data_IF_061261033399
#
_entry.id   IF_061261033399
#
_cell.length_a   1.000
_cell.length_b   1.000
_cell.length_c   1.000
_cell.angle_alpha   90.00
_cell.angle_beta   90.00
_cell.angle_gamma   90.00
#
_symmetry.space_group_name_H-M   'P 1'
#
loop_
_entity.id
_entity.type
_entity.pdbx_description
1 polymer ?
#
# COMPACT_ATOMS: atom_id res chain seq x y z
N UNK A 1 7.35 0.42 11.40
CA UNK A 1 7.44 -0.77 10.80
C UNK A 1 8.98 -1.22 11.24
N UNK A 2 9.33 -2.56 11.87
CA UNK A 2 10.77 -3.07 11.88
C UNK A 2 10.76 -3.73 10.29
N UNK A 3 11.97 -3.72 10.07
CA UNK A 3 12.41 -4.54 9.26
C UNK A 3 13.70 -4.74 9.05
N UNK A 4 14.58 -6.24 8.62
CA UNK A 4 15.39 -6.40 8.27
C UNK A 4 16.60 -6.03 8.30
N UNK A 5 16.43 -4.74 7.47
CA UNK A 5 17.45 -3.23 6.91
C UNK A 5 17.00 -2.33 8.21
N UNK A 6 16.24 -2.24 8.99
CA UNK A 6 15.82 -0.89 9.76
C UNK A 6 15.03 -0.59 9.74
N UNK A 7 14.36 0.32 10.84
CA UNK A 7 12.93 1.10 11.42
C UNK A 7 12.53 1.71 9.79
N UNK A 8 11.32 1.63 9.51
CA UNK A 8 10.51 2.69 8.96
C UNK A 8 9.20 3.25 9.66
N UNK A 9 9.40 4.70 9.81
CA UNK A 9 8.06 5.47 10.53
C UNK A 9 7.23 5.46 9.60
N UNK A 10 6.12 5.51 9.76
CA UNK A 10 4.88 5.48 8.26
C UNK A 10 3.81 6.22 9.37
N UNK A 11 3.72 7.47 9.06
CA UNK A 11 2.41 8.29 9.47
C UNK A 11 1.11 8.05 8.28
N UNK A 12 0.05 7.71 9.00
CA UNK A 12 -1.39 7.73 8.43
C UNK A 12 -2.40 8.58 8.56
N UNK A 13 -2.47 9.53 7.01
CA UNK A 13 -3.92 10.14 6.80
C UNK A 13 -5.17 9.58 6.88
N UNK A 14 -5.78 9.18 8.37
CA UNK A 14 -6.86 9.07 8.49
C UNK A 14 -8.04 10.14 7.77
N UNK A 15 -7.66 11.40 8.45
CA UNK A 15 -8.49 12.18 7.28
C UNK A 15 -8.64 12.26 6.10
N UNK A 16 -7.57 11.68 5.14
CA UNK A 16 -8.04 11.70 3.76
C UNK A 16 -8.30 10.10 3.29
N UNK A 17 -7.91 9.13 4.01
CA UNK A 17 -7.88 7.60 3.71
C UNK A 17 -8.77 7.04 4.49
N UNK A 18 -9.89 7.42 5.24
CA UNK A 18 -10.26 6.62 6.32
C UNK A 18 -10.67 5.20 6.52
N UNK A 19 -11.06 4.87 5.44
CA UNK A 19 -11.12 3.44 5.29
C UNK A 19 -10.01 2.82 4.98
N UNK A 20 -8.93 3.35 4.36
CA UNK A 20 -7.53 2.62 4.18
C UNK A 20 -6.74 2.15 5.36
N UNK A 21 -6.96 3.67 5.47
CA UNK A 21 -6.19 3.74 7.00
C UNK A 21 -6.53 2.48 8.51
N UNK A 22 -7.75 2.72 8.19
CA UNK A 22 -8.55 1.33 9.30
C UNK A 22 -8.17 0.55 8.91
N UNK A 23 -8.39 -0.09 7.27
CA UNK A 23 -7.87 -1.63 6.58
C UNK A 23 -6.68 -2.16 7.37
N UNK A 24 -5.32 -0.92 6.97
CA UNK A 24 -4.26 -1.35 7.08
C UNK A 24 -3.81 -1.35 8.54
N UNK A 25 -4.54 -0.41 9.50
CA UNK A 25 -3.85 -0.54 11.17
C UNK A 25 -4.80 -2.04 11.28
N UNK A 26 -5.84 -2.25 10.88
CA UNK A 26 -6.32 -4.07 11.63
C UNK A 26 -5.48 -4.72 10.85
N UNK A 27 -4.77 -5.32 10.02
CA UNK A 27 -3.97 -5.81 10.10
C UNK A 27 -2.55 -5.90 10.58
N UNK A 28 -2.11 -4.84 10.60
CA UNK A 28 -1.17 -4.17 12.16
C UNK A 28 -1.51 -4.87 13.41
N UNK A 29 -2.74 -4.60 13.77
CA UNK A 29 -3.47 -5.22 15.45
C UNK A 29 -3.89 -6.69 15.61
N UNK A 30 -4.06 -7.45 13.87
CA UNK A 30 -4.00 -8.76 13.78
C UNK A 30 -2.40 -9.43 13.40
N UNK A 31 -1.25 -8.54 13.60
CA UNK A 31 -0.19 -9.21 13.60
C UNK A 31 0.42 -9.54 11.61
N UNK A 32 -0.60 -9.46 11.67
CA UNK A 32 -0.22 -9.65 9.74
C UNK A 32 0.82 -10.19 9.05
N UNK A 33 1.69 -8.89 9.08
CA UNK A 33 2.61 -8.75 8.66
C UNK A 33 3.89 -8.94 8.91
N UNK A 34 3.61 -9.78 10.08
CA UNK A 34 4.88 -10.14 10.63
C UNK A 34 5.40 -11.77 9.66
N UNK A 35 6.83 -11.23 9.81
CA UNK A 35 7.02 -12.79 8.67
C UNK A 35 6.79 -12.59 6.58
N UNK A 36 6.06 -11.13 6.57
CA UNK A 36 6.18 -11.32 5.20
C UNK A 36 7.45 -10.59 4.75
N UNK A 37 7.39 -10.43 3.39
CA UNK A 37 8.42 -10.02 2.41
C UNK A 37 7.97 -9.20 1.91
N UNK A 38 9.48 -7.90 1.42
CA UNK A 38 8.80 -6.73 0.36
C UNK A 38 9.38 -7.63 -1.02
N UNK A 39 8.18 -8.49 -1.69
CA UNK A 39 8.38 -9.48 -2.42
C UNK A 39 8.08 -8.85 -4.23
N UNK A 40 8.28 -7.49 -4.72
CA UNK A 40 8.69 -6.77 -5.51
C UNK A 40 9.12 -5.75 -5.03
N UNK A 41 10.77 -5.39 -6.14
CA UNK A 41 11.26 -3.99 -5.72
C UNK A 41 11.62 -3.96 -6.95
N UNK A 42 11.50 -2.19 -7.24
CA UNK A 42 11.75 -1.64 -8.66
C UNK A 42 12.68 -0.49 -8.40
N UNK A 43 13.48 -0.27 -9.15
CA UNK A 43 14.78 1.14 -8.89
C UNK A 43 13.61 1.97 -9.68
N UNK A 44 13.67 2.98 -8.88
CA UNK A 44 13.37 4.36 -9.79
C UNK A 44 11.65 4.41 -9.67
N UNK A 45 10.89 3.26 -9.11
CA UNK A 45 9.88 3.21 -8.88
C UNK A 45 9.17 2.86 -7.67
N UNK A 46 9.12 1.85 -7.22
CA UNK A 46 8.64 1.40 -6.08
C UNK A 46 9.17 -0.08 -4.99
N UNK A 47 8.75 -0.21 -3.83
CA UNK A 47 8.92 -1.59 -3.11
C UNK A 47 7.42 -2.10 -2.26
N UNK A 48 7.06 -2.86 -3.01
CA UNK A 48 6.10 -3.33 -2.26
C UNK A 48 5.93 -4.83 -1.75
N UNK A 49 5.10 -4.81 -0.56
CA UNK A 49 4.89 -5.93 0.30
C UNK A 49 3.42 -6.00 1.02
N UNK A 50 3.37 -6.80 1.91
CA UNK A 50 2.09 -6.91 2.47
C UNK A 50 1.17 -7.94 2.47
N UNK A 51 2.20 -9.06 1.45
CA UNK A 51 1.04 -10.23 0.97
C UNK A 51 1.71 -11.61 0.48
N UNK A 52 2.96 -11.83 0.43
CA UNK A 52 3.81 -12.74 0.32
C UNK A 52 4.97 -12.87 1.48
N UNK A 53 4.67 -14.62 2.11
CA UNK A 53 5.74 -14.77 3.14
C UNK A 53 6.77 -15.01 3.01
N UNK A 54 7.82 -15.32 3.73
CA UNK A 54 9.34 -16.24 3.28
C UNK A 54 9.46 -17.29 2.66
N UNK A 55 8.34 -18.15 2.30
CA UNK A 55 8.06 -19.39 1.07
C UNK A 55 7.51 -18.95 0.11
N UNK A 56 7.18 -17.87 -0.03
CA UNK A 56 6.20 -17.34 -1.48
C UNK A 56 5.00 -17.86 -1.59
N UNK A 57 4.50 -18.14 -0.42
CA UNK A 57 3.07 -18.47 -0.23
C UNK A 57 2.21 -16.60 -0.06
N UNK A 58 1.04 -16.46 -1.16
CA UNK A 58 0.41 -15.60 -0.33
C UNK A 58 -0.48 -15.96 0.69
N UNK A 59 -0.07 -15.11 1.45
CA UNK A 59 -1.40 -14.81 2.71
C UNK A 59 -2.81 -14.64 2.66
N UNK A 60 -3.65 -15.54 3.18
CA UNK A 60 -4.97 -15.46 2.83
C UNK A 60 -5.40 -13.66 3.72
N UNK A 61 -6.52 -12.90 2.95
CA UNK A 61 -6.51 -11.28 2.87
C UNK A 61 -8.07 -11.61 3.93
N UNK A 62 -8.36 -10.23 4.61
CA UNK A 62 -9.93 -9.71 4.32
C UNK A 62 -10.61 -9.47 3.06
N UNK A 63 -11.86 -8.91 2.87
CA UNK A 63 -12.44 -8.66 2.15
C UNK A 63 -11.77 -7.10 1.32
N UNK A 64 -11.99 -7.21 0.14
CA UNK A 64 -11.61 -5.89 -0.15
C UNK A 64 -12.15 -5.11 -0.03
N UNK A 65 -11.62 -3.33 -0.16
CA UNK A 65 -12.38 -2.14 0.45
C UNK A 65 -12.01 -1.12 -1.38
N UNK A 66 -13.09 -0.26 -0.72
CA UNK A 66 -13.71 0.61 -1.88
C UNK A 66 -11.97 1.03 -2.21
N UNK A 67 -11.95 1.91 -2.93
CA UNK A 67 -11.14 3.13 -3.75
C UNK A 67 -10.84 4.37 -2.83
N UNK A 68 -9.61 5.23 -2.07
CA UNK A 68 -10.20 6.50 -2.01
C UNK A 68 -9.31 7.38 -2.53
N UNK A 69 -8.46 7.14 -3.64
CA UNK A 69 -7.56 7.57 -4.33
C UNK A 69 -7.97 8.72 -5.24
N UNK A 70 -8.85 9.60 -4.69
CA UNK A 70 -9.34 10.93 -5.17
C UNK A 70 -9.71 11.80 -4.05
N UNK A 71 -8.69 11.29 -2.60
CA UNK A 71 -8.26 12.21 -1.38
C UNK A 71 -7.35 13.33 -1.76
N UNK A 72 -7.06 13.66 -2.79
CA UNK A 72 -5.56 14.77 -2.76
C UNK A 72 -4.19 14.66 -2.36
N UNK A 73 -4.36 13.40 -2.11
CA UNK A 73 -2.90 12.78 -1.81
C UNK A 73 -1.51 12.65 -3.34
N UNK A 74 -0.54 12.49 -3.38
CA UNK A 74 0.02 12.20 -4.62
C UNK A 74 0.76 11.11 -4.11
N UNK A 75 1.31 10.49 -4.55
CA UNK A 75 2.15 9.42 -5.08
C UNK A 75 3.71 9.55 -5.38
N UNK A 76 4.07 10.49 -4.04
CA UNK A 76 5.30 11.36 -3.67
C UNK A 76 6.52 10.13 -3.36
N UNK A 77 7.56 10.36 -3.51
CA UNK A 77 8.82 9.81 -2.85
C UNK A 77 8.60 9.68 -1.18
N UNK A 78 8.51 8.22 -0.91
CA UNK A 78 8.62 8.25 0.33
C UNK A 78 6.72 7.98 0.92
N UNK A 79 5.81 8.53 -0.20
CA UNK A 79 4.42 8.26 0.47
C UNK A 79 4.32 6.65 0.17
N UNK A 80 3.01 6.25 1.17
CA UNK A 80 2.56 4.91 1.11
C UNK A 80 1.56 4.68 0.35
N UNK A 81 0.90 3.83 -0.36
CA UNK A 81 0.25 3.31 -1.34
C UNK A 81 -0.20 2.01 -1.43
N UNK A 82 -1.77 2.12 -1.51
CA UNK A 82 -2.32 0.94 -1.65
C UNK A 82 -2.26 0.02 -2.59
N UNK A 83 -1.89 -1.44 -2.70
CA UNK A 83 -1.91 -1.97 -4.09
C UNK A 83 -3.01 -2.33 -4.47
N UNK A 84 -3.52 -2.23 -5.81
CA UNK A 84 -4.93 -3.13 -5.98
C UNK A 84 -4.33 -3.90 -7.11
N UNK A 85 -5.53 -4.42 -7.97
CA UNK A 85 -5.43 -4.71 -9.62
C UNK A 85 -6.11 -3.98 -10.60
N UNK A 86 -6.70 -4.30 -11.24
CA UNK A 86 -7.48 -3.93 -12.33
C UNK A 86 -8.90 -3.24 -12.12
N UNK A 87 -9.19 -4.01 -11.08
CA UNK A 87 -10.35 -3.17 -10.55
C UNK A 87 -9.89 -2.45 -9.06
N UNK A 88 -10.49 -1.49 -9.32
CA UNK A 88 -10.29 -0.31 -8.17
C UNK A 88 -10.92 -0.44 -6.84
N UNK A 89 -12.06 -1.04 -6.51
CA UNK A 89 -11.86 -1.90 -5.23
C UNK A 89 -11.64 -3.09 -4.93
N UNK A 90 -10.53 -3.36 -5.57
CA UNK A 90 -9.37 -4.68 -5.28
C UNK A 90 -8.65 -5.18 -4.23
N UNK A 91 -8.04 -3.21 -3.60
CA UNK A 91 -7.38 -3.44 -2.26
C UNK A 91 -7.72 -4.04 -1.31
N UNK A 92 -6.72 -4.94 -0.60
CA UNK A 92 -6.12 -6.11 0.55
C UNK A 92 -5.68 -5.37 1.87
N UNK A 93 -4.53 -6.28 1.83
CA UNK A 93 -3.49 -6.07 2.40
C UNK A 93 -2.37 -5.28 1.57
N UNK A 94 -1.56 -5.58 0.77
CA UNK A 94 -0.65 -5.37 -0.22
C UNK A 94 -0.76 -4.10 -0.35
N UNK A 95 0.49 -3.13 0.04
CA UNK A 95 0.94 -1.76 0.14
C UNK A 95 2.49 -1.45 -0.80
N UNK A 96 2.24 -0.47 -1.50
CA UNK A 96 3.88 -0.23 -2.00
C UNK A 96 4.37 1.34 -1.01
N UNK A 97 5.26 1.09 -1.23
CA UNK A 97 6.30 2.66 -0.91
C UNK A 97 7.16 3.30 -1.80
N UNK A 98 6.72 4.41 -2.68
CA UNK A 98 6.97 5.17 -3.32
C UNK A 98 8.82 5.75 -3.46
N UNK A 99 9.79 5.62 -4.27
CA UNK A 99 11.04 5.25 -4.30
C UNK A 99 11.44 6.61 -4.97
N UNK A 100 10.42 7.23 -5.84
CA UNK A 100 10.55 8.23 -6.60
C UNK A 100 9.12 9.02 -6.40
N UNK A 101 9.15 9.83 -7.18
CA UNK A 101 7.84 10.51 -7.20
C UNK A 101 7.13 10.00 -8.75
N UNK A 102 5.93 9.03 -8.61
CA UNK A 102 5.16 8.39 -9.11
C UNK A 102 3.63 9.12 -9.63
N UNK A 103 3.78 10.76 -10.02
CA UNK A 103 2.71 11.34 -10.48
C UNK A 103 1.79 10.44 -11.87
N UNK A 104 2.02 9.72 -12.47
CA UNK A 104 1.77 8.58 -13.22
C UNK A 104 0.50 7.66 -12.63
N UNK A 105 0.68 7.49 -11.18
CA UNK A 105 -0.29 6.81 -10.14
C UNK A 105 -1.31 7.51 -9.27
N UNK A 106 -0.84 8.93 -9.62
CA UNK A 106 -2.15 9.69 -9.17
C UNK A 106 -3.42 9.61 -9.42
N UNK A 107 -4.67 10.61 -8.82
CA UNK A 107 -6.06 10.59 -9.35
C UNK A 107 -6.14 11.82 -10.03
N UNK A 108 -6.63 12.01 -11.15
CA UNK A 108 -6.69 11.13 -11.94
C UNK A 108 -5.75 10.89 -12.99
N UNK A 109 -5.78 9.43 -12.46
CA UNK A 109 -4.73 8.38 -14.00
C UNK A 109 -4.95 8.01 -14.81
N UNK A 110 -4.53 6.58 -16.03
CA UNK A 110 -4.55 6.77 -17.21
C UNK A 110 -6.07 5.79 -17.37
N UNK A 111 -6.25 4.94 -15.79
CA UNK A 111 -7.50 4.00 -15.69
C UNK A 111 -8.18 4.81 -15.13
N UNK A 112 -8.19 6.11 -14.67
CA UNK A 112 -9.27 6.95 -14.15
C UNK A 112 -9.29 6.59 -12.59
N UNK A 113 -8.55 6.18 -12.16
CA UNK A 113 -8.56 5.95 -10.42
C UNK A 113 -7.19 6.08 -10.14
N UNK A 114 -6.07 5.62 -10.52
CA UNK A 114 -5.01 5.80 -9.66
C UNK A 114 -4.65 4.88 -8.57
N UNK A 115 -4.21 5.11 -7.27
CA UNK A 115 -3.38 4.46 -6.31
C UNK A 115 -3.77 5.36 -5.08
N UNK A 116 -4.57 4.94 -4.20
CA UNK A 116 -4.79 5.42 -2.93
C UNK A 116 -3.17 5.46 -2.28
N UNK A 117 -2.94 7.01 -1.99
CA UNK A 117 -1.79 6.73 -0.71
C UNK A 117 -2.26 7.41 0.39
N UNK A 118 -2.06 7.17 1.26
CA UNK A 118 -3.15 7.16 2.86
C UNK A 118 -2.28 6.91 4.10
#
# INVERSE_FOLDING_TARGET
METSLGTIEIELNRGRAPITVENFVSYVEDDYFNGLCFHRVMKGFMIQGGGLDSTGEYRETKAPIEIESNNGLKNVRGAISMARSSDPNSATSQFFINTVNNDALDYPSFDEYGYTVF
#
